data_IF_810026570710
#
_entry.id   IF_810026570710
#
_cell.length_a   1.000
_cell.length_b   1.000
_cell.length_c   1.000
_cell.angle_alpha   90.00
_cell.angle_beta   90.00
_cell.angle_gamma   90.00
#
_symmetry.space_group_name_H-M   'P 1'
#
loop_
_entity.id
_entity.type
_entity.pdbx_description
1 polymer ?
#
# COMPACT_ATOMS: atom_id res chain seq x y z
N UNK A 1 -13.68 -34.12 -15.28
CA UNK A 1 -14.42 -32.96 -16.28
C UNK A 1 -14.99 -32.47 -15.65
N UNK A 2 -16.12 -32.58 -15.12
CA UNK A 2 -17.29 -32.11 -14.47
C UNK A 2 -16.77 -30.80 -13.10
N UNK A 3 -15.76 -31.01 -12.33
CA UNK A 3 -15.34 -30.33 -11.64
C UNK A 3 -14.76 -29.04 -12.35
N UNK A 4 -13.05 -29.40 -13.42
CA UNK A 4 -12.64 -28.51 -14.08
C UNK A 4 -13.68 -27.81 -14.91
N UNK A 5 -14.89 -28.09 -15.00
CA UNK A 5 -15.55 -27.31 -16.39
C UNK A 5 -16.58 -26.69 -15.56
N UNK A 6 -16.38 -26.56 -14.24
CA UNK A 6 -17.54 -26.19 -13.33
C UNK A 6 -16.46 -24.61 -12.86
N UNK A 7 -15.32 -24.86 -12.56
CA UNK A 7 -14.15 -23.93 -11.97
C UNK A 7 -14.15 -23.16 -13.50
N UNK A 8 -13.89 -23.76 -14.50
CA UNK A 8 -14.13 -22.54 -15.63
C UNK A 8 -15.31 -22.01 -15.83
N UNK A 9 -16.00 -22.16 -16.02
CA UNK A 9 -17.66 -21.51 -16.03
C UNK A 9 -17.49 -20.70 -14.90
N UNK A 10 -16.94 -20.62 -13.81
CA UNK A 10 -17.16 -20.02 -12.84
C UNK A 10 -15.83 -18.86 -12.44
N UNK A 11 -14.72 -19.21 -13.21
CA UNK A 11 -13.57 -18.51 -13.38
C UNK A 11 -13.55 -16.96 -12.41
N UNK A 12 -14.26 -16.10 -13.33
CA UNK A 12 -14.41 -14.71 -13.31
C UNK A 12 -15.33 -14.64 -11.71
N UNK A 13 -16.14 -15.22 -11.13
CA UNK A 13 -16.88 -15.14 -10.01
C UNK A 13 -16.18 -15.62 -8.86
N UNK A 14 -15.71 -16.99 -9.33
CA UNK A 14 -14.56 -16.88 -7.68
C UNK A 14 -12.92 -16.40 -7.68
N UNK A 15 -12.72 -15.58 -8.68
CA UNK A 15 -11.83 -14.74 -8.59
C UNK A 15 -11.82 -13.66 -8.17
N UNK A 16 -12.92 -12.93 -8.98
CA UNK A 16 -13.14 -11.20 -7.97
C UNK A 16 -14.21 -11.88 -6.36
N UNK A 17 -14.63 -13.22 -6.20
CA UNK A 17 -14.97 -13.22 -4.87
C UNK A 17 -13.57 -13.25 -3.50
N UNK A 18 -12.61 -14.15 -4.22
CA UNK A 18 -11.03 -14.40 -3.73
C UNK A 18 -10.72 -12.93 -3.41
N UNK A 19 -10.67 -11.98 -4.89
CA UNK A 19 -10.56 -10.79 -4.62
C UNK A 19 -10.83 -9.77 -2.68
N UNK A 20 -12.06 -9.69 -3.21
CA UNK A 20 -12.78 -9.13 -2.38
C UNK A 20 -12.59 -9.49 -0.96
N UNK A 21 -12.53 -11.29 -0.60
CA UNK A 21 -12.23 -11.57 0.81
C UNK A 21 -11.32 -11.24 1.05
N UNK A 22 -10.11 -11.33 0.34
CA UNK A 22 -8.73 -11.16 0.36
C UNK A 22 -8.46 -9.75 0.61
N UNK A 23 -9.17 -8.32 -0.39
CA UNK A 23 -8.84 -7.02 0.25
C UNK A 23 -9.98 -6.71 1.51
N UNK A 24 -10.50 -7.53 2.19
CA UNK A 24 -11.03 -7.42 3.68
C UNK A 24 -10.30 -7.85 4.72
N UNK A 25 -9.78 -9.01 4.47
CA UNK A 25 -8.69 -9.30 5.05
C UNK A 25 -7.42 -8.51 5.25
N UNK A 26 -7.06 -8.04 3.65
CA UNK A 26 -6.27 -7.20 4.31
C UNK A 26 -6.01 -5.84 5.01
N UNK A 27 -7.57 -5.56 4.84
CA UNK A 27 -7.81 -4.21 5.59
C UNK A 27 -8.21 -4.14 7.46
N UNK A 28 -8.42 -5.18 7.44
CA UNK A 28 -8.66 -6.17 8.57
C UNK A 28 -7.23 -5.83 9.48
N UNK A 29 -6.15 -6.01 8.90
CA UNK A 29 -4.96 -6.07 9.30
C UNK A 29 -4.64 -4.82 9.60
N UNK A 30 -4.96 -3.28 9.16
CA UNK A 30 -4.79 -2.39 9.54
C UNK A 30 -5.63 -1.42 9.95
N UNK A 31 -6.91 -1.92 10.45
CA UNK A 31 -8.03 -1.23 11.22
C UNK A 31 -7.51 -2.20 12.52
N UNK A 32 -6.98 -1.54 13.68
CA UNK A 32 -6.99 -2.15 14.43
C UNK A 32 -8.44 -3.55 15.53
N UNK A 33 -9.51 -2.62 15.97
CA UNK A 33 -10.23 -3.40 16.31
C UNK A 33 -11.02 -4.41 15.42
N UNK A 34 -10.40 -4.13 14.09
CA UNK A 34 -10.92 -5.50 13.60
C UNK A 34 -10.00 -7.06 12.79
N UNK A 35 -9.18 -6.70 14.32
CA UNK A 35 -6.91 -7.44 14.17
C UNK A 35 -7.86 -8.64 14.29
N UNK A 36 -8.87 -9.04 15.21
CA UNK A 36 -9.03 -10.19 15.46
C UNK A 36 -9.22 -11.10 14.45
N UNK A 37 -9.95 -10.94 13.33
CA UNK A 37 -10.31 -11.39 11.93
C UNK A 37 -8.78 -11.70 11.70
N UNK A 38 -7.84 -10.74 11.08
CA UNK A 38 -6.83 -10.91 10.67
C UNK A 38 -5.81 -12.00 11.62
N UNK A 39 -5.68 -12.05 12.62
CA UNK A 39 -5.13 -12.93 13.49
C UNK A 39 -5.05 -14.43 13.72
N UNK A 40 -6.79 -14.81 13.46
CA UNK A 40 -7.23 -15.51 13.36
C UNK A 40 -6.25 -16.79 12.39
N UNK A 41 -5.72 -17.38 12.86
CA UNK A 41 -4.83 -18.56 12.13
C UNK A 41 -5.81 -19.52 11.02
N UNK A 42 -6.93 -19.86 11.28
CA UNK A 42 -7.18 -20.80 10.48
C UNK A 42 -7.88 -19.62 9.02
N UNK A 43 -8.04 -18.43 9.63
CA UNK A 43 -8.82 -17.48 8.43
C UNK A 43 -7.17 -17.34 7.23
N UNK A 44 -6.58 -17.25 8.11
CA UNK A 44 -5.14 -16.51 7.32
C UNK A 44 -4.74 -18.09 6.75
N UNK A 45 -4.91 -19.33 7.00
CA UNK A 45 -4.51 -20.69 6.41
C UNK A 45 -5.25 -21.17 5.51
N UNK A 46 -6.91 -21.01 5.25
CA UNK A 46 -7.71 -20.59 4.11
C UNK A 46 -7.72 -19.96 3.31
N UNK A 47 -7.34 -18.54 3.98
CA UNK A 47 -7.44 -17.13 2.50
C UNK A 47 -5.74 -17.71 1.71
N UNK A 48 -5.02 -18.12 2.29
CA UNK A 48 -3.36 -18.56 1.96
C UNK A 48 -3.71 -19.71 0.86
N UNK A 49 -4.09 -20.56 1.66
CA UNK A 49 -4.66 -22.08 0.71
C UNK A 49 -5.57 -22.03 -0.26
N UNK A 50 -6.86 -21.12 -0.01
CA UNK A 50 -7.57 -21.01 -1.44
C UNK A 50 -6.99 -20.23 -2.57
N UNK A 51 -6.03 -19.45 -2.41
CA UNK A 51 -4.70 -18.86 -3.09
C UNK A 51 -4.09 -19.43 -3.89
N UNK A 52 -3.30 -20.22 -3.07
CA UNK A 52 -2.46 -20.99 -3.58
C UNK A 52 -3.17 -21.78 -4.33
N UNK A 53 -4.31 -22.76 -4.28
CA UNK A 53 -4.95 -23.53 -5.11
C UNK A 53 -5.24 -23.04 -6.27
N UNK A 54 -5.86 -21.87 -6.36
CA UNK A 54 -6.22 -20.71 -7.35
C UNK A 54 -5.03 -20.32 -8.16
N UNK A 55 -3.71 -20.59 -7.47
CA UNK A 55 -2.78 -19.84 -8.60
C UNK A 55 -2.17 -21.48 -9.36
N UNK A 56 -2.41 -22.33 -8.30
CA UNK A 56 -2.04 -23.84 -9.22
C UNK A 56 -3.05 -24.09 -10.31
N UNK A 57 -4.24 -23.75 -10.03
CA UNK A 57 -5.39 -23.66 -11.32
C UNK A 57 -4.86 -22.80 -12.44
N UNK A 58 -4.77 -21.52 -12.38
CA UNK A 58 -4.18 -20.59 -13.40
C UNK A 58 -2.71 -21.11 -14.18
N UNK A 59 -1.54 -21.46 -13.27
CA UNK A 59 -0.47 -22.44 -13.51
C UNK A 59 -1.09 -23.46 -14.63
N UNK A 60 -1.82 -24.57 -14.13
CA UNK A 60 -1.38 -26.11 -14.82
C UNK A 60 -2.67 -25.79 -16.12
N UNK A 61 -4.09 -24.86 -15.38
CA UNK A 61 -5.12 -25.48 -16.51
C UNK A 61 -5.18 -24.50 -17.11
N UNK A 62 -4.96 -22.87 -16.76
CA UNK A 62 -5.37 -21.51 -17.78
C UNK A 62 -3.62 -21.49 -18.82
N UNK A 63 -2.64 -22.14 -18.01
CA UNK A 63 -1.27 -22.14 -18.68
C UNK A 63 -0.52 -20.41 -18.25
N UNK A 64 -1.00 -19.94 -17.16
CA UNK A 64 -0.27 -18.90 -17.03
C UNK A 64 0.73 -18.68 -17.35
N UNK A 65 1.90 -19.23 -16.95
CA UNK A 65 3.37 -19.23 -17.05
C UNK A 65 3.64 -18.64 -18.78
N UNK A 66 2.90 -18.78 -19.51
CA UNK A 66 2.78 -18.57 -20.89
C UNK A 66 2.19 -17.73 -21.49
N UNK A 67 0.44 -18.08 -21.29
CA UNK A 67 -0.14 -16.48 -21.94
C UNK A 67 -0.32 -15.62 -21.19
N UNK A 68 0.45 -15.30 -19.94
CA UNK A 68 0.02 -13.77 -19.18
C UNK A 68 1.16 -13.42 -19.54
N UNK A 69 1.13 -12.01 -20.00
CA UNK A 69 1.95 -10.75 -20.46
C UNK A 69 2.52 -10.17 -18.98
N UNK A 70 3.91 -10.34 -19.39
CA UNK A 70 4.53 -9.87 -17.90
C UNK A 70 5.33 -10.66 -17.08
N UNK A 71 4.82 -11.69 -16.99
CA UNK A 71 5.01 -12.80 -16.23
C UNK A 71 6.25 -13.02 -15.68
N UNK A 72 7.11 -13.09 -17.03
CA UNK A 72 8.49 -13.62 -16.72
C UNK A 72 9.38 -13.18 -15.73
N UNK A 73 9.43 -11.12 -15.61
CA UNK A 73 10.01 -10.79 -14.22
C UNK A 73 9.32 -11.81 -13.17
N UNK A 74 8.41 -11.74 -13.13
CA UNK A 74 7.65 -12.47 -11.68
C UNK A 74 8.31 -13.70 -11.14
N UNK A 75 7.96 -14.92 -12.73
CA UNK A 75 9.07 -16.17 -12.92
C UNK A 75 10.56 -15.96 -12.25
N UNK A 76 11.63 -14.66 -12.84
CA UNK A 76 12.56 -14.70 -12.54
C UNK A 76 12.67 -14.37 -10.88
N UNK A 77 11.92 -13.24 -10.36
CA UNK A 77 11.91 -12.75 -8.92
C UNK A 77 11.52 -13.96 -8.30
N UNK A 78 10.50 -14.73 -8.52
CA UNK A 78 10.07 -16.05 -7.59
C UNK A 78 11.27 -16.91 -7.15
N UNK A 79 11.45 -17.03 -8.89
CA UNK A 79 13.13 -17.95 -8.70
C UNK A 79 13.84 -18.04 -7.43
N UNK A 80 14.36 -16.54 -7.85
CA UNK A 80 15.87 -15.67 -7.15
C UNK A 80 15.23 -16.17 -5.76
N UNK A 81 14.12 -15.78 -5.36
CA UNK A 81 13.62 -16.20 -4.01
C UNK A 81 13.87 -17.28 -3.44
N UNK A 82 13.25 -18.60 -4.20
CA UNK A 82 13.55 -19.62 -3.88
C UNK A 82 15.56 -20.04 -3.37
N UNK A 83 15.95 -19.66 -4.31
CA UNK A 83 16.92 -19.89 -4.36
C UNK A 83 17.88 -19.68 -3.04
N UNK A 84 17.40 -17.78 -3.18
CA UNK A 84 17.83 -17.24 -1.38
C UNK A 84 17.50 -17.88 -0.37
N UNK A 85 16.23 -18.35 -0.59
CA UNK A 85 15.52 -19.29 0.88
C UNK A 85 16.51 -20.46 0.93
N UNK A 86 17.03 -21.14 0.03
CA UNK A 86 17.67 -22.63 0.06
C UNK A 86 19.11 -22.42 0.15
N UNK A 87 19.56 -21.15 -0.26
CA UNK A 87 21.22 -21.03 0.57
C UNK A 87 21.06 -19.94 1.58
N UNK A 88 20.25 -19.71 2.20
CA UNK A 88 19.83 -19.45 4.00
C UNK A 88 19.09 -20.12 4.94
N UNK A 89 18.73 -21.51 4.18
CA UNK A 89 17.77 -22.51 4.93
C UNK A 89 18.56 -22.94 6.78
N UNK A 90 20.22 -22.90 6.72
CA UNK A 90 20.01 -23.51 7.88
C UNK A 90 20.39 -22.39 9.17
N UNK A 91 19.57 -21.26 8.74
CA UNK A 91 19.28 -19.97 9.50
C UNK A 91 18.31 -19.55 10.35
N UNK A 92 17.15 -21.16 9.99
CA UNK A 92 15.61 -20.88 9.56
C UNK A 92 14.96 -21.35 8.59
N UNK A 93 13.24 -22.12 8.03
CA UNK A 93 13.08 -21.66 6.65
C UNK A 93 11.46 -21.44 7.07
N UNK A 94 10.81 -21.45 8.39
CA UNK A 94 9.69 -21.31 8.55
C UNK A 94 8.73 -20.41 7.93
N UNK A 95 9.55 -18.89 8.40
CA UNK A 95 9.45 -17.70 8.16
C UNK A 95 8.81 -17.44 6.30
N UNK A 96 10.73 -18.05 5.59
CA UNK A 96 10.54 -17.82 4.43
C UNK A 96 9.62 -18.68 3.43
N UNK A 97 9.12 -19.46 4.06
CA UNK A 97 8.11 -20.49 3.68
C UNK A 97 6.81 -19.52 3.77
N UNK A 98 6.13 -19.02 4.36
CA UNK A 98 5.37 -17.89 4.91
C UNK A 98 5.60 -17.23 3.66
N UNK A 99 6.62 -16.59 3.27
CA UNK A 99 7.02 -15.44 2.21
C UNK A 99 6.71 -16.03 1.30
N UNK A 100 7.32 -16.99 0.86
CA UNK A 100 7.28 -18.09 -0.53
C UNK A 100 5.51 -18.20 -0.99
N UNK A 101 5.16 -18.30 -0.10
CA UNK A 101 3.08 -18.19 0.04
C UNK A 101 2.63 -16.93 -0.59
N UNK A 102 3.20 -16.12 0.15
CA UNK A 102 2.98 -14.36 0.02
C UNK A 102 3.23 -14.69 -1.30
N UNK A 103 4.56 -14.82 -2.13
CA UNK A 103 4.85 -14.26 -3.57
C UNK A 103 3.92 -15.27 -4.54
N UNK A 104 4.00 -16.29 -4.04
CA UNK A 104 2.54 -17.31 -4.77
C UNK A 104 1.73 -16.79 -5.39
N UNK A 105 0.94 -16.47 -4.20
CA UNK A 105 -0.38 -16.01 -4.34
C UNK A 105 -0.18 -14.57 -4.83
N UNK A 106 0.24 -13.38 -4.83
CA UNK A 106 0.79 -12.19 -6.00
C UNK A 106 1.30 -12.60 -7.17
N UNK A 107 2.00 -13.27 -7.23
CA UNK A 107 2.53 -13.80 -8.73
C UNK A 107 1.77 -15.00 -9.62
N UNK A 108 0.88 -15.52 -9.08
CA UNK A 108 0.63 -16.61 -10.16
C UNK A 108 -1.17 -16.52 -9.53
N UNK A 109 -1.35 -16.49 -8.89
CA UNK A 109 -3.10 -16.29 -8.17
C UNK A 109 -3.64 -14.55 -8.80
N UNK A 110 -3.06 -13.58 -8.36
CA UNK A 110 -3.56 -12.50 -8.35
C UNK A 110 -3.10 -11.65 -9.54
N UNK A 111 -2.43 -11.70 -9.87
CA UNK A 111 -1.33 -11.31 -11.12
C UNK A 111 -2.03 -11.80 -12.73
N UNK A 112 -2.16 -13.38 -12.40
CA UNK A 112 -2.67 -13.89 -14.03
C UNK A 112 -4.05 -13.33 -14.40
N UNK A 113 -4.82 -13.19 -12.92
CA UNK A 113 -6.13 -12.95 -12.89
C UNK A 113 -7.18 -12.77 -13.87
N UNK A 114 -6.26 -11.09 -14.61
CA UNK A 114 -7.07 -9.88 -15.46
C UNK A 114 -6.89 -10.71 -16.80
N UNK A 115 -5.87 -11.78 -16.81
CA UNK A 115 -5.42 -12.08 -18.05
C UNK A 115 -6.13 -13.24 -18.86
N UNK A 116 -7.08 -13.73 -18.27
CA UNK A 116 -8.33 -14.81 -18.45
C UNK A 116 -10.14 -14.47 -18.37
N UNK A 117 -9.81 -13.03 -18.44
CA UNK A 117 -11.19 -12.23 -17.84
C UNK A 117 -11.42 -11.17 -19.24
N UNK A 118 -12.29 -10.89 -19.51
CA UNK A 118 -12.79 -10.06 -20.30
C UNK A 118 -12.88 -8.27 -19.71
N UNK A 119 -12.16 -7.67 -20.59
CA UNK A 119 -12.42 -5.96 -20.17
C UNK A 119 -13.01 -5.08 -19.59
N UNK A 120 -14.24 -5.55 -19.85
CA UNK A 120 -15.47 -5.02 -18.39
C UNK A 120 -15.36 -6.26 -17.23
N UNK A 121 -15.41 -7.50 -16.65
CA UNK A 121 -14.92 -7.82 -16.01
C UNK A 121 -13.64 -7.18 -15.18
N UNK A 122 -12.38 -6.63 -16.23
CA UNK A 122 -11.59 -6.61 -15.58
C UNK A 122 -11.39 -4.98 -14.47
N UNK A 123 -12.41 -4.05 -15.63
CA UNK A 123 -12.50 -3.11 -14.77
C UNK A 123 -13.51 -3.28 -13.80
N UNK A 124 -14.56 -4.03 -13.50
CA UNK A 124 -15.43 -4.49 -12.34
C UNK A 124 -14.31 -5.18 -11.64
N UNK A 125 -13.59 -5.96 -11.33
CA UNK A 125 -12.46 -6.30 -10.68
C UNK A 125 -11.47 -4.86 -9.78
N UNK A 126 -11.21 -4.13 -11.07
CA UNK A 126 -10.18 -3.17 -10.21
C UNK A 126 -11.24 -1.97 -9.35
N UNK A 127 -12.47 -1.91 -9.85
CA UNK A 127 -13.70 -1.35 -9.60
C UNK A 127 -14.24 -1.84 -8.12
N UNK A 128 -14.14 -2.73 -7.79
CA UNK A 128 -14.98 -3.61 -6.94
C UNK A 128 -13.85 -3.30 -5.96
N UNK A 129 -12.50 -3.99 -6.13
CA UNK A 129 -11.31 -3.83 -5.22
C UNK A 129 -11.37 -2.55 -4.43
N UNK A 130 -11.22 -1.14 -5.27
CA UNK A 130 -11.49 -0.25 -4.84
C UNK A 130 -12.09 0.39 -4.08
N UNK A 131 -13.52 -0.35 -4.20
CA UNK A 131 -14.89 0.17 -3.24
C UNK A 131 -15.04 -0.60 -2.34
N UNK A 132 -14.33 -1.76 -2.19
CA UNK A 132 -14.23 -2.74 -0.52
C UNK A 132 -13.30 -1.24 0.00
N UNK A 133 -12.33 -1.18 -0.73
CA UNK A 133 -10.91 -0.52 0.18
C UNK A 133 -11.79 0.64 0.45
N UNK A 134 -12.45 1.68 -0.05
CA UNK A 134 -12.87 2.87 -0.17
C UNK A 134 -14.08 2.88 1.19
N UNK A 135 -14.74 1.79 0.98
CA UNK A 135 -15.76 1.96 2.16
C UNK A 135 -15.28 1.65 3.58
N UNK A 136 -14.39 0.57 3.90
CA UNK A 136 -13.85 0.08 4.89
C UNK A 136 -12.62 1.30 5.43
N UNK A 137 -12.21 1.70 4.57
CA UNK A 137 -10.79 2.74 4.72
C UNK A 137 -11.62 4.10 5.07
N UNK A 138 -12.95 4.57 4.63
CA UNK A 138 -13.37 5.51 4.68
C UNK A 138 -14.23 5.46 6.37
N UNK A 139 -14.87 4.17 6.58
CA UNK A 139 -15.58 4.21 8.13
C UNK A 139 -14.78 4.27 9.16
N UNK A 140 -13.38 3.71 9.01
CA UNK A 140 -12.32 3.74 9.90
C UNK A 140 -11.92 4.85 10.13
N UNK A 141 -12.16 5.68 9.11
CA UNK A 141 -11.29 7.24 8.98
C UNK A 141 -12.55 8.28 9.71
N UNK A 142 -13.66 7.89 9.56
CA UNK A 142 -14.50 8.50 10.12
C UNK A 142 -14.74 8.23 11.54
N UNK A 143 -14.02 7.02 12.50
CA UNK A 143 -14.44 6.42 13.64
C UNK A 143 -12.87 7.42 14.19
N UNK A 144 -12.04 7.82 13.33
CA UNK A 144 -10.72 8.22 14.01
C UNK A 144 -10.97 9.59 14.10
N UNK A 145 -11.68 10.15 12.91
CA UNK A 145 -12.25 11.77 13.54
C UNK A 145 -13.28 11.96 14.49
N UNK A 146 -13.95 10.83 14.87
CA UNK A 146 -14.69 11.07 16.10
C UNK A 146 -13.70 10.89 17.28
N UNK A 147 -12.95 9.72 17.29
CA UNK A 147 -11.39 10.08 18.13
C UNK A 147 -10.73 11.47 18.35
N UNK A 148 -10.81 12.27 17.34
CA UNK A 148 -10.03 13.19 17.44
C UNK A 148 -10.73 14.59 18.21
N UNK A 149 -11.89 14.16 17.90
CA UNK A 149 -13.08 15.54 18.53
C UNK A 149 -13.74 14.87 19.72
N UNK A 150 -12.99 13.71 19.86
CA UNK A 150 -13.61 13.37 21.98
C UNK A 150 -12.74 13.83 22.71
N UNK A 151 -11.04 14.07 21.95
CA UNK A 151 -9.83 13.64 22.42
C UNK A 151 -9.57 12.35 22.83
N UNK A 152 -9.86 11.06 22.56
CA UNK A 152 -9.86 10.17 23.11
C UNK A 152 -7.98 9.35 22.31
N UNK A 153 -7.14 8.86 23.02
CA UNK A 153 -6.04 8.67 22.92
C UNK A 153 -5.50 7.27 24.37
N UNK A 154 -5.41 6.00 23.61
CA UNK A 154 -4.57 5.29 24.25
C UNK A 154 -3.92 4.24 23.66
N UNK A 155 -3.04 2.98 24.32
CA UNK A 155 -2.31 2.18 23.62
C UNK A 155 -2.93 1.08 23.58
N UNK A 156 -3.17 -0.09 22.98
CA UNK A 156 -3.97 -1.20 23.12
C UNK A 156 -2.81 -2.16 22.71
N UNK A 157 -3.03 -3.39 23.07
CA UNK A 157 -2.31 -4.80 22.95
C UNK A 157 -3.16 -5.10 21.77
N UNK A 158 -3.01 -5.58 20.51
CA UNK A 158 -3.59 -6.32 19.50
C UNK A 158 -3.97 -8.10 19.52
N UNK A 159 -4.42 -8.62 19.15
CA UNK A 159 -4.62 -9.89 19.07
C UNK A 159 -3.35 -10.98 18.68
N UNK A 160 -2.72 -9.79 18.02
CA UNK A 160 -1.17 -10.64 17.90
C UNK A 160 -0.33 -10.25 19.06
N UNK A 161 -0.38 -9.82 20.15
CA UNK A 161 0.53 -9.21 21.10
C UNK A 161 1.81 -8.16 20.67
N UNK A 162 1.36 -7.66 19.57
CA UNK A 162 1.42 -6.21 19.16
C UNK A 162 0.84 -4.81 19.81
N UNK A 163 1.56 -3.73 20.46
CA UNK A 163 1.25 -2.65 20.77
C UNK A 163 1.25 -1.30 19.69
N UNK A 164 0.08 -1.09 19.88
CA UNK A 164 -0.46 0.45 18.67
C UNK A 164 -0.79 1.13 19.49
N UNK A 165 -0.64 2.74 19.27
CA UNK A 165 -0.78 4.04 19.66
C UNK A 165 -2.56 4.16 18.85
N UNK A 166 -3.78 4.41 19.40
CA UNK A 166 -4.88 4.86 18.85
C UNK A 166 -5.64 5.63 19.55
N UNK A 167 -6.51 6.61 18.49
CA UNK A 167 -6.81 7.87 18.62
C UNK A 167 -6.00 9.07 18.40
N UNK A 168 -6.12 10.02 19.26
CA UNK A 168 -5.18 11.49 19.40
C UNK A 168 -4.30 11.13 20.08
N UNK A 169 -2.93 11.15 19.88
CA UNK A 169 -1.81 11.10 20.47
C UNK A 169 -0.55 11.96 19.78
N UNK A 170 0.80 12.36 21.23
CA UNK A 170 1.74 13.28 20.19
C UNK A 170 1.27 14.31 19.66
N UNK A 171 0.20 15.01 18.86
CA UNK A 171 -0.37 15.95 18.19
C UNK A 171 -0.45 14.78 16.72
N UNK A 172 -0.76 13.88 16.59
CA UNK A 172 -1.24 12.85 15.58
C UNK A 172 -2.36 11.99 15.52
N UNK A 173 -3.00 12.14 15.09
CA UNK A 173 -3.94 11.01 14.26
C UNK A 173 -3.60 9.91 14.04
N UNK A 174 -3.62 8.69 15.27
CA UNK A 174 -3.17 7.41 14.79
C UNK A 174 -4.80 7.20 14.26
N UNK A 175 -5.48 7.40 15.01
CA UNK A 175 -6.94 6.79 15.05
C UNK A 175 -7.35 4.89 15.27
N UNK A 176 -8.10 4.98 14.92
CA UNK A 176 -8.37 3.24 14.68
C UNK A 176 -6.94 2.38 14.37
N UNK A 177 -6.39 2.80 13.52
CA UNK A 177 -5.16 2.31 12.70
C UNK A 177 -3.73 1.88 12.87
N UNK A 178 -3.37 0.51 12.41
CA UNK A 178 -2.15 0.16 13.30
C UNK A 178 -0.76 1.07 12.77
N UNK A 179 -0.76 1.62 11.72
CA UNK A 179 0.33 3.26 11.76
C UNK A 179 -0.69 4.27 10.54
N UNK A 180 -0.66 5.56 11.42
CA UNK A 180 -0.84 6.55 10.31
C UNK A 180 0.08 6.72 9.12
N UNK A 181 0.67 6.32 9.00
CA UNK A 181 1.33 6.62 7.30
C UNK A 181 0.94 5.32 6.40
N UNK A 182 0.79 4.43 6.97
CA UNK A 182 0.07 3.24 5.82
C UNK A 182 -1.36 4.08 5.76
N UNK A 183 -2.16 4.19 6.79
CA UNK A 183 -3.26 4.72 6.29
C UNK A 183 -3.54 5.77 5.95
N UNK A 184 -2.18 7.13 5.58
CA UNK A 184 -2.36 8.08 5.03
C UNK A 184 -2.21 7.66 3.22
N UNK A 185 -1.52 6.81 3.27
CA UNK A 185 -1.07 6.24 1.74
C UNK A 185 -2.93 5.70 1.10
N UNK A 186 -3.30 4.57 1.91
CA UNK A 186 -4.58 4.28 1.77
C UNK A 186 -5.80 5.08 1.54
N UNK A 187 -5.70 6.44 2.69
CA UNK A 187 -6.29 7.69 2.34
C UNK A 187 -5.83 8.25 0.73
N UNK A 188 -4.93 8.69 0.43
CA UNK A 188 -5.13 9.04 -1.03
C UNK A 188 -5.18 8.26 -2.32
N UNK A 189 -4.73 6.46 -1.76
CA UNK A 189 -5.77 5.62 -2.86
C UNK A 189 -7.07 5.87 -2.93
N UNK A 190 -7.83 5.96 -1.72
CA UNK A 190 -9.00 6.17 -1.62
C UNK A 190 -9.84 7.21 -1.81
N UNK A 191 -8.59 8.62 -1.74
CA UNK A 191 -9.32 10.16 -2.82
C UNK A 191 -9.12 10.37 -4.18
N UNK A 192 -8.11 9.27 -4.76
CA UNK A 192 -8.01 8.99 -6.08
C UNK A 192 -9.25 8.10 -6.80
N UNK A 193 -9.66 7.15 -5.64
CA UNK A 193 -10.43 6.06 -6.74
C UNK A 193 -12.35 6.87 -6.31
N UNK A 194 -12.48 7.38 -5.51
CA UNK A 194 -13.40 8.59 -5.39
C UNK A 194 -13.44 9.25 -6.42
N UNK A 195 -12.07 10.28 -6.80
CA UNK A 195 -11.79 11.09 -7.64
C UNK A 195 -12.48 10.73 -9.32
N UNK A 196 -12.00 9.57 -9.49
CA UNK A 196 -12.26 8.67 -11.07
C UNK A 196 -13.79 8.14 -11.02
N UNK A 197 -14.66 7.78 -9.72
CA UNK A 197 -16.08 7.53 -10.00
C UNK A 197 -16.54 9.06 -9.75
N UNK A 198 -16.57 9.81 -9.66
CA UNK A 198 -17.55 11.61 -9.57
C UNK A 198 -17.88 11.46 -10.64
N UNK A 199 -17.41 11.20 -12.27
CA UNK A 199 -17.71 11.32 -13.23
C UNK A 199 -18.82 9.70 -13.54
N UNK A 200 -19.17 9.04 -12.42
CA UNK A 200 -20.05 8.07 -13.04
C UNK A 200 -21.14 7.91 -11.68
N UNK A 201 -21.46 9.05 -10.82
CA UNK A 201 -22.16 8.24 -9.83
C UNK A 201 -23.28 9.54 -10.01
N UNK A 202 -24.42 9.69 -9.93
CA UNK A 202 -25.82 10.58 -9.25
C UNK A 202 -25.11 11.55 -8.25
N UNK A 203 -26.19 12.97 -8.76
CA UNK A 203 -26.04 14.36 -8.13
C UNK A 203 -25.84 14.02 -6.28
N UNK A 204 -27.01 12.81 -5.57
CA UNK A 204 -27.06 12.47 -4.45
C UNK A 204 -25.51 12.15 -4.14
N UNK A 205 -24.98 10.92 -4.84
CA UNK A 205 -23.89 10.07 -4.49
C UNK A 205 -22.76 11.24 -4.60
N UNK A 206 -22.72 11.77 -5.31
CA UNK A 206 -21.65 12.80 -5.28
C UNK A 206 -21.17 13.71 -4.07
N UNK A 207 -22.17 14.21 -3.41
CA UNK A 207 -22.65 14.63 -2.11
C UNK A 207 -21.35 13.49 -1.28
N UNK A 208 -22.25 12.72 -0.89
CA UNK A 208 -21.32 11.56 -0.33
C UNK A 208 -20.25 11.42 -0.37
N UNK A 209 -19.54 11.01 -1.77
CA UNK A 209 -18.42 11.00 -2.33
C UNK A 209 -17.70 12.17 -1.96
N UNK A 210 -17.81 13.48 -2.01
CA UNK A 210 -17.02 14.37 -1.59
C UNK A 210 -16.95 14.73 -0.12
N UNK A 211 -18.25 14.43 0.81
CA UNK A 211 -17.24 14.03 2.05
C UNK A 211 -16.78 13.08 2.21
N UNK A 212 -16.91 12.29 1.86
CA UNK A 212 -15.94 11.02 1.90
C UNK A 212 -14.44 11.00 1.35
N UNK A 213 -14.04 12.07 0.62
CA UNK A 213 -12.76 12.58 -0.09
C UNK A 213 -12.32 14.05 1.47
N UNK A 214 -13.29 14.56 2.01
CA UNK A 214 -13.20 15.95 2.79
C UNK A 214 -12.37 14.83 4.36
N UNK A 215 -13.25 13.69 4.79
CA UNK A 215 -13.10 12.84 5.66
C UNK A 215 -11.41 12.54 5.41
N UNK A 216 -11.19 11.73 4.36
CA UNK A 216 -9.89 11.32 4.50
C UNK A 216 -9.09 11.75 3.98
N UNK A 217 -9.26 12.86 3.32
CA UNK A 217 -8.24 13.94 3.44
C UNK A 217 -8.15 14.85 4.63
N UNK A 218 -8.82 14.89 5.48
CA UNK A 218 -8.58 15.45 6.95
C UNK A 218 -8.06 14.61 7.84
N UNK A 219 -8.46 13.62 8.05
CA UNK A 219 -7.23 12.06 8.01
C UNK A 219 -5.74 12.34 7.78
N UNK A 220 -4.94 12.58 6.61
CA UNK A 220 -4.18 12.61 6.12
C UNK A 220 -3.30 14.18 6.54
N UNK A 221 -4.24 15.14 6.83
CA UNK A 221 -3.51 16.35 7.31
C UNK A 221 -3.17 16.51 9.08
N UNK A 222 -4.27 15.60 9.59
CA UNK A 222 -4.36 15.26 11.20
C UNK A 222 -3.09 13.94 11.26
N UNK A 223 -3.16 13.06 10.55
CA UNK A 223 -1.56 12.24 10.80
C UNK A 223 -0.74 12.92 10.64
N UNK A 224 -0.40 13.82 10.51
CA UNK A 224 0.61 14.56 10.32
C UNK A 224 1.82 13.82 10.03
N UNK A 225 1.63 13.24 8.59
CA UNK A 225 2.29 12.31 7.75
C UNK A 225 3.26 12.62 7.20
N UNK A 226 4.50 13.51 7.03
CA UNK A 226 5.66 13.42 6.41
C UNK A 226 5.89 12.63 4.82
N UNK A 227 5.52 11.59 4.87
CA UNK A 227 5.52 10.57 3.75
C UNK A 227 4.50 10.88 2.81
N UNK A 228 2.99 11.44 3.55
CA UNK A 228 2.04 11.76 2.70
C UNK A 228 2.47 13.07 1.51
N UNK A 229 2.60 14.30 2.42
CA UNK A 229 3.43 15.50 1.70
C UNK A 229 4.07 15.21 0.99
N UNK A 230 5.35 14.08 1.02
CA UNK A 230 5.71 14.20 -0.49
C UNK A 230 5.32 13.14 -1.45
N UNK A 231 4.27 12.53 -0.86
CA UNK A 231 3.40 11.41 -1.88
C UNK A 231 2.71 12.58 -3.01
N UNK A 232 2.25 13.55 -1.97
CA UNK A 232 1.40 14.42 -2.72
C UNK A 232 1.78 15.11 -3.85
N UNK A 233 3.38 15.81 -3.36
CA UNK A 233 4.01 16.61 -4.28
C UNK A 233 4.42 15.66 -5.65
N UNK A 234 4.96 14.37 -5.15
CA UNK A 234 5.08 13.54 -6.37
C UNK A 234 4.07 13.37 -7.23
N UNK A 235 2.81 13.76 -6.71
CA UNK A 235 1.50 13.19 -7.67
C UNK A 235 1.51 14.69 -8.58
N UNK A 236 1.66 15.96 -7.38
CA UNK A 236 1.17 16.68 -8.49
C UNK A 236 2.70 16.99 -9.30
N UNK A 237 3.71 16.67 -8.93
CA UNK A 237 4.70 16.73 -10.42
C UNK A 237 4.21 16.39 -11.45
N UNK A 238 3.92 14.95 -11.44
CA UNK A 238 3.46 13.97 -12.27
C UNK A 238 1.92 14.83 -13.25
N UNK A 239 1.11 15.10 -12.57
CA UNK A 239 -0.15 15.76 -12.90
C UNK A 239 0.46 16.74 -13.62
N UNK A 240 1.22 17.68 -13.58
CA UNK A 240 1.79 19.04 -14.07
C UNK A 240 2.62 18.72 -15.33
N UNK A 241 3.74 17.29 -14.97
CA UNK A 241 4.27 17.07 -16.46
C UNK A 241 3.19 16.53 -17.46
N UNK A 242 2.10 15.80 -17.19
CA UNK A 242 1.09 15.68 -17.70
C UNK A 242 0.51 16.86 -18.13
N UNK A 243 0.02 17.70 -17.52
CA UNK A 243 -0.67 19.13 -18.13
C UNK A 243 0.16 19.51 -19.50
N UNK A 244 1.41 19.94 -18.87
CA UNK A 244 2.21 20.10 -20.44
C UNK A 244 2.38 19.72 -22.15
N UNK A 245 2.54 17.85 -21.81
CA UNK A 245 2.25 17.84 -22.80
C UNK A 245 0.63 17.50 -23.46
N UNK A 246 -0.18 18.11 -23.03
CA UNK A 246 -1.60 18.48 -23.54
C UNK A 246 -1.80 19.52 -24.50
N UNK A 247 -2.50 18.93 -25.30
CA UNK A 247 -2.73 20.35 -26.34
C UNK A 247 -2.79 21.33 -25.88
N UNK A 248 -3.87 21.80 -25.17
CA UNK A 248 -4.58 22.67 -24.27
C UNK A 248 -3.38 23.19 -22.98
N UNK A 249 -1.99 22.95 -23.07
CA UNK A 249 -1.09 23.37 -22.25
C UNK A 249 -1.21 24.62 -20.92
N UNK A 250 -1.60 25.17 -21.74
CA UNK A 250 -1.80 27.06 -20.91
C UNK A 250 -2.95 26.61 -19.85
N UNK A 251 -4.16 26.02 -20.23
CA UNK A 251 -5.59 25.91 -19.29
C UNK A 251 -5.35 24.87 -18.53
N UNK A 252 -4.37 23.63 -18.95
CA UNK A 252 -4.09 22.54 -17.70
C UNK A 252 -3.16 23.05 -16.95
N UNK A 253 -1.77 23.64 -17.66
CA UNK A 253 -1.35 24.12 -16.49
C UNK A 253 -1.86 24.76 -15.55
N UNK A 254 -2.71 26.05 -15.58
CA UNK A 254 -2.64 26.65 -15.01
C UNK A 254 -3.92 25.97 -14.10
N UNK A 255 -5.29 25.14 -14.69
CA UNK A 255 -5.70 24.31 -13.75
C UNK A 255 -4.92 23.58 -12.49
N UNK A 256 -3.71 23.08 -13.09
CA UNK A 256 -3.02 22.40 -11.98
C UNK A 256 -2.67 22.97 -11.10
N UNK A 257 -2.15 24.58 -11.63
CA UNK A 257 -1.26 25.31 -10.57
C UNK A 257 -2.80 25.54 -9.40
N UNK A 258 -3.86 26.04 -9.88
CA UNK A 258 -4.83 26.60 -9.11
C UNK A 258 -5.42 25.13 -8.15
N UNK A 259 -5.59 24.08 -8.45
CA UNK A 259 -5.61 22.79 -7.97
C UNK A 259 -4.66 22.65 -6.87
N UNK A 260 -2.95 23.12 -7.07
CA UNK A 260 -2.04 22.78 -6.29
C UNK A 260 -2.16 23.72 -5.40
N UNK A 261 -2.79 25.36 -5.68
CA UNK A 261 -3.08 26.66 -4.29
C UNK A 261 -3.79 25.78 -3.53
N UNK A 262 -5.25 25.40 -3.94
CA UNK A 262 -6.49 24.91 -3.14
C UNK A 262 -5.99 23.85 -2.67
N UNK A 263 -5.51 22.93 -2.96
CA UNK A 263 -4.53 21.67 -1.93
C UNK A 263 -4.29 21.84 -0.67
N UNK A 264 -2.79 22.96 -1.31
CA UNK A 264 -2.10 23.70 -0.14
C UNK A 264 -2.91 24.48 0.83
N UNK A 265 -3.60 24.97 0.66
CA UNK A 265 -4.52 26.02 1.32
C UNK A 265 -5.24 25.40 2.17
N UNK A 266 -6.20 24.33 1.71
CA UNK A 266 -6.89 23.53 2.44
C UNK A 266 -5.90 22.42 3.54
N UNK A 267 -4.68 22.16 3.18
CA UNK A 267 -3.89 21.53 3.96
C UNK A 267 -3.68 22.39 4.83
N UNK A 268 -3.32 23.78 4.75
CA UNK A 268 -3.24 24.74 6.56
C UNK A 268 -4.21 25.14 6.94
N UNK A 269 -5.06 25.37 6.11
CA UNK A 269 -6.69 25.48 7.39
C UNK A 269 -6.71 24.45 8.03
N UNK A 270 -6.68 23.21 7.29
CA UNK A 270 -7.48 22.11 8.50
C UNK A 270 -6.49 21.80 9.44
N UNK A 271 -5.14 22.16 8.86
CA UNK A 271 -3.59 21.97 10.09
C UNK A 271 -4.10 23.14 11.62
N UNK A 272 -4.53 24.82 11.02
CA UNK A 272 -4.09 25.67 11.76
C UNK A 272 -5.87 24.97 12.28
N UNK A 273 -6.93 24.76 11.75
CA UNK A 273 -8.18 24.43 12.31
C UNK A 273 -7.79 23.42 13.99
N UNK A 274 -6.85 22.58 13.62
CA UNK A 274 -7.14 21.48 14.29
C UNK A 274 -5.98 22.20 15.69
N UNK A 275 -4.97 23.29 15.29
CA UNK A 275 -4.49 23.43 16.28
C UNK A 275 -5.33 24.52 17.43
N UNK A 276 -6.34 25.29 16.46
CA UNK A 276 -7.25 26.47 17.33
C UNK A 276 -8.00 25.35 17.86
N UNK A 277 -8.62 24.49 17.76
CA UNK A 277 -9.50 23.34 18.51
C UNK A 277 -8.45 22.49 19.83
N UNK A 278 -7.44 22.00 19.68
CA UNK A 278 -6.98 21.83 20.71
C UNK A 278 -6.11 23.16 21.87
N UNK A 279 -6.20 23.65 20.94
CA UNK A 279 -5.46 25.01 22.02
C UNK A 279 -7.17 25.18 22.61
N UNK A 280 -8.68 25.81 22.31
CA UNK A 280 -9.16 25.80 23.00
C UNK A 280 -10.04 24.74 23.97
N UNK A 281 -9.58 23.85 23.76
CA UNK A 281 -9.66 22.42 24.60
C UNK A 281 -8.72 22.21 25.43
N UNK A 282 -7.90 22.88 25.82
CA UNK A 282 -6.37 22.41 26.52
C UNK A 282 -6.62 21.96 27.94
N UNK A 283 -7.53 22.37 28.85
CA UNK A 283 -8.68 22.31 29.88
C UNK A 283 -8.74 20.78 29.74
N UNK A 284 -9.90 20.54 28.85
CA UNK A 284 -10.68 18.98 29.02
C UNK A 284 -9.66 17.92 28.69
N UNK A 285 -8.73 18.22 27.73
CA UNK A 285 -7.42 17.31 27.72
C UNK A 285 -6.54 16.85 28.76
N UNK A 286 -6.42 17.91 29.75
CA UNK A 286 -5.68 18.21 31.08
C UNK A 286 -6.67 17.21 31.87
N UNK A 287 -7.64 16.87 31.53
CA UNK A 287 -8.83 16.71 33.33
C UNK A 287 -9.16 14.68 32.26
N UNK A 288 -8.81 14.67 30.69
CA UNK A 288 -9.24 13.61 30.69
C UNK A 288 -7.79 12.70 31.26
N UNK A 289 -6.91 13.44 30.67
CA UNK A 289 -5.12 12.95 31.09
C UNK A 289 -4.76 12.72 32.27
N UNK A 290 -6.01 13.25 33.27
CA UNK A 290 -5.57 13.15 34.97
C UNK A 290 -6.59 11.61 35.15
N UNK A 291 -7.54 11.24 34.60
CA UNK A 291 -8.38 10.43 34.90
C UNK A 291 -8.35 9.41 34.81
N UNK A 292 -7.36 9.38 33.10
CA UNK A 292 -6.93 7.88 33.04
C UNK A 292 -5.34 7.51 33.29
N UNK A 293 -4.71 8.37 34.12
CA UNK A 293 -3.66 8.43 35.03
C UNK A 293 -4.25 7.30 36.40
N UNK A 294 -5.06 8.14 37.10
CA UNK A 294 -5.87 7.41 38.07
C UNK A 294 -6.22 6.08 38.22
N UNK A 295 -6.85 5.74 36.72
CA UNK A 295 -7.70 4.26 36.57
C UNK A 295 -6.42 3.38 36.14
N UNK A 296 -5.57 3.69 36.21
CA UNK A 296 -4.42 2.59 35.61
C UNK A 296 -4.39 1.72 34.32
N UNK A 297 -5.42 2.33 33.05
CA UNK A 297 -5.71 2.00 32.13
C UNK A 297 -4.14 2.29 31.52
N UNK A 298 -3.64 1.43 30.20
CA UNK A 298 -2.76 1.32 29.77
C UNK A 298 -2.83 2.26 28.53
N UNK A 299 -3.39 3.57 29.14
CA UNK A 299 -3.78 4.68 28.09
C UNK A 299 -2.82 6.25 28.64
N UNK A 300 -1.98 6.39 27.17
CA UNK A 300 -0.53 8.01 27.22
C UNK A 300 -1.76 8.79 26.96
N UNK A 301 -1.23 10.06 27.39
CA UNK A 301 -1.54 11.23 27.62
C UNK A 301 -1.72 11.63 25.94
N UNK A 302 -3.22 12.31 25.50
CA UNK A 302 -3.32 13.24 24.47
C UNK A 302 -2.50 14.62 24.89
N UNK A 303 -0.66 14.21 24.42
CA UNK A 303 0.56 15.48 24.05
C UNK A 303 0.35 16.34 22.84
N UNK A 304 -0.03 17.78 23.20
CA UNK A 304 0.12 18.70 22.74
C UNK A 304 1.56 19.11 22.11
N UNK A 305 2.49 17.86 22.05
CA UNK A 305 3.78 18.18 21.87
C UNK A 305 4.41 17.15 20.89
N UNK A 306 4.84 16.96 19.99
CA UNK A 306 5.80 16.25 18.85
C UNK A 306 6.78 15.70 19.42
N UNK A 307 7.27 14.52 20.63
CA UNK A 307 8.06 14.21 20.80
C UNK A 307 9.03 13.10 19.49
N UNK A 308 9.31 13.22 18.33
CA UNK A 308 9.43 12.10 17.05
C UNK A 308 10.03 13.61 16.60
N UNK A 309 9.73 14.52 16.40
CA UNK A 309 10.56 15.68 15.39
C UNK A 309 11.68 16.19 15.92
N UNK A 310 12.78 15.61 16.28
CA UNK A 310 14.28 16.05 16.58
C UNK A 310 14.61 16.38 15.52
N UNK A 311 15.24 17.98 15.35
CA UNK A 311 15.99 18.66 14.62
C UNK A 311 17.30 18.13 14.15
N UNK A 312 17.65 17.51 15.35
CA UNK A 312 18.67 16.27 14.56
C UNK A 312 18.81 14.91 13.93
N UNK A 313 17.31 14.34 14.14
CA UNK A 313 17.03 13.46 13.63
C UNK A 313 15.98 13.76 12.06
N UNK A 314 16.33 14.35 11.11
CA UNK A 314 15.48 14.63 10.24
C UNK A 314 14.80 13.24 8.98
N UNK A 315 15.31 12.59 8.84
CA UNK A 315 15.51 11.56 8.81
C UNK A 315 14.24 10.12 9.41
N UNK A 316 14.65 10.71 10.88
CA UNK A 316 13.93 9.13 11.61
C UNK A 316 14.74 8.43 12.04
N UNK A 317 16.36 7.84 11.61
CA UNK A 317 16.69 7.26 11.38
C UNK A 317 17.22 6.42 10.25
N UNK A 318 16.37 6.75 9.27
CA UNK A 318 16.74 5.90 7.94
C UNK A 318 17.78 5.43 7.05
N UNK A 319 18.72 6.92 6.98
CA UNK A 319 19.88 7.02 6.45
C UNK A 319 20.64 6.44 7.17
N UNK A 320 20.95 5.84 8.32
CA UNK A 320 21.64 5.09 8.80
C UNK A 320 21.10 3.84 8.41
N UNK A 321 19.70 3.17 8.57
CA UNK A 321 19.35 1.92 8.70
C UNK A 321 19.72 1.95 7.19
N UNK A 322 19.20 2.10 6.07
CA UNK A 322 19.90 2.15 4.46
C UNK A 322 21.10 1.90 4.55
N UNK A 323 22.19 3.08 5.07
CA UNK A 323 23.29 2.72 4.70
C UNK A 323 23.98 1.44 5.45
N UNK A 324 23.59 1.07 6.29
CA UNK A 324 23.84 -0.41 6.60
C UNK A 324 22.86 -1.48 5.68
N UNK A 325 21.99 -1.21 5.62
CA UNK A 325 21.41 -2.22 4.39
C UNK A 325 21.87 -2.15 3.34
N UNK A 326 22.73 -1.27 2.42
CA UNK A 326 23.31 -1.40 1.28
C UNK A 326 25.00 -2.26 1.49
N UNK A 327 25.50 -1.43 2.56
CA UNK A 327 26.67 -2.00 2.99
C UNK A 327 26.62 -3.59 3.05
N UNK A 328 25.69 -4.23 3.67
CA UNK A 328 25.18 -6.21 4.20
C UNK A 328 24.94 -6.25 2.52
N UNK A 329 24.18 -5.49 1.64
CA UNK A 329 23.89 -5.94 0.39
C UNK A 329 25.05 -6.25 -0.19
N UNK A 330 26.11 -5.39 -0.32
CA UNK A 330 27.00 -5.51 -1.06
C UNK A 330 28.24 -7.05 -0.78
N UNK A 331 28.05 -6.92 0.48
CA UNK A 331 28.44 -8.81 0.92
C UNK A 331 27.71 -10.27 0.25
N UNK A 332 26.54 -9.92 -0.07
CA UNK A 332 25.89 -10.84 -0.04
C UNK A 332 24.81 -10.25 -1.48
N UNK A 333 25.46 -10.00 -2.37
CA UNK A 333 24.50 -9.00 -3.67
C UNK A 333 23.88 -10.05 -4.27
N UNK A 334 24.17 -11.48 -4.42
CA UNK A 334 23.12 -12.13 -5.52
C UNK A 334 21.98 -12.27 -4.67
N UNK A 335 22.20 -13.60 -3.83
CA UNK A 335 20.83 -14.04 -3.29
C UNK A 335 20.26 -12.84 -1.40
N UNK A 336 20.75 -12.50 -1.35
CA UNK A 336 20.92 -11.36 -0.29
C UNK A 336 20.70 -12.38 1.59
N UNK A 337 19.50 -11.88 1.75
CA UNK A 337 19.67 -12.38 3.32
C UNK A 337 18.51 -12.94 3.95
N UNK A 338 17.45 -13.15 2.88
CA UNK A 338 15.91 -13.48 3.15
C UNK A 338 15.12 -12.38 4.44
N UNK A 339 14.15 -12.96 4.51
CA UNK A 339 13.23 -11.90 5.26
C UNK A 339 12.95 -12.21 6.64
N UNK A 340 12.86 -13.80 6.63
CA UNK A 340 12.88 -14.54 7.66
C UNK A 340 14.10 -14.34 8.54
N UNK A 341 15.36 -14.13 7.87
CA UNK A 341 16.59 -14.75 8.94
C UNK A 341 17.18 -13.28 8.70
N UNK A 342 17.08 -12.58 8.24
CA UNK A 342 18.40 -11.65 7.88
C UNK A 342 19.04 -10.96 9.33
N UNK A 343 18.02 -10.94 10.19
CA UNK A 343 18.85 -10.26 11.76
C UNK A 343 19.76 -11.49 11.83
N UNK A 344 20.00 -12.90 11.89
CA UNK A 344 20.58 -13.81 12.66
C UNK A 344 21.92 -13.68 11.69
N UNK A 345 21.47 -13.60 10.02
CA UNK A 345 22.49 -13.94 9.50
C UNK A 345 23.78 -12.22 9.22
N UNK A 346 22.66 -11.25 9.42
CA UNK A 346 23.13 -9.85 10.07
C UNK A 346 24.49 -9.77 10.95
N UNK A 347 23.61 -10.38 11.92
CA UNK A 347 24.92 -11.01 13.64
C UNK A 347 25.67 -10.90 13.62
N UNK A 348 26.34 -12.07 12.53
CA UNK A 348 27.60 -13.15 12.34
C UNK A 348 28.28 -12.20 11.67
N UNK A 349 27.95 -11.08 10.59
CA UNK A 349 28.58 -10.93 9.80
C UNK A 349 29.34 -9.14 10.43
N UNK A 350 28.26 -8.64 10.95
CA UNK A 350 28.53 -7.46 11.84
C UNK A 350 27.36 -7.12 12.72
N UNK A 351 28.05 -7.70 13.99
CA UNK A 351 26.97 -7.52 15.31
C UNK A 351 27.22 -5.77 15.76
N UNK A 352 27.88 -5.05 15.35
CA UNK A 352 28.03 -4.14 16.07
C UNK A 352 27.12 -2.78 14.89
N UNK A 353 26.80 -2.93 13.67
CA UNK A 353 26.29 -2.07 12.75
C UNK A 353 24.80 -1.45 13.55
N UNK A 354 24.28 -0.47 13.37
CA UNK A 354 23.10 0.08 13.79
C UNK A 354 21.83 -0.46 13.69
N UNK A 355 21.61 -1.78 12.12
CA UNK A 355 20.71 -2.17 11.80
C UNK A 355 20.21 -3.07 12.94
N UNK A 356 21.38 -3.94 13.41
CA UNK A 356 21.49 -5.15 13.95
C UNK A 356 21.89 -4.69 15.63
N UNK A 357 22.48 -3.74 15.76
CA UNK A 357 21.74 -3.15 17.67
C UNK A 357 20.94 -2.83 17.70
N UNK A 358 19.86 -2.71 16.73
CA UNK A 358 18.57 -1.62 17.01
C UNK A 358 17.30 -3.01 16.67
N UNK A 359 17.99 -3.63 15.77
CA UNK A 359 16.75 -4.36 15.37
C UNK A 359 15.71 -3.56 14.14
N UNK A 360 16.04 -2.76 13.58
CA UNK A 360 15.58 -2.23 12.88
C UNK A 360 15.05 -2.28 11.47
N UNK A 361 13.90 -2.57 11.15
CA UNK A 361 13.81 -2.73 9.74
C UNK A 361 14.14 -1.74 8.40
N UNK A 362 14.42 -2.12 7.35
CA UNK A 362 15.19 -1.74 6.11
C UNK A 362 14.31 -0.35 5.91
N UNK A 363 12.64 -0.26 6.38
CA UNK A 363 10.98 0.81 6.22
C UNK A 363 12.02 1.18 4.17
N UNK A 364 12.30 0.59 3.40
CA UNK A 364 12.56 1.10 2.09
C UNK A 364 11.87 -0.33 1.62
N UNK A 365 10.99 -0.55 0.76
CA UNK A 365 10.66 -1.65 -0.34
C UNK A 365 11.73 -2.06 -1.05
N UNK A 366 12.34 -0.68 -1.73
CA UNK A 366 13.01 -0.85 -2.68
C UNK A 366 14.23 -2.00 -2.57
N UNK A 367 15.53 -1.20 -0.93
CA UNK A 367 16.36 -1.98 -0.15
C UNK A 367 15.87 -3.30 0.34
N UNK A 368 14.47 -3.56 0.67
CA UNK A 368 14.39 -4.41 1.21
C UNK A 368 14.14 -5.51 0.48
N UNK A 369 14.16 -5.53 -1.35
CA UNK A 369 14.05 -6.32 -1.87
C UNK A 369 15.97 -6.80 -2.31
N UNK A 370 16.75 -5.71 -2.24
CA UNK A 370 18.01 -5.63 -2.42
C UNK A 370 18.34 -6.77 -1.16
N UNK A 371 18.29 -6.06 -0.31
CA UNK A 371 18.80 -6.79 1.02
C UNK A 371 18.34 -8.32 1.65
N UNK A 372 16.87 -8.44 0.84
CA UNK A 372 16.93 -9.58 1.83
C UNK A 372 17.21 -10.97 0.27
N UNK A 373 16.69 -10.45 -1.15
CA UNK A 373 16.55 -10.96 -2.07
C UNK A 373 17.79 -11.09 -3.05
N UNK A 374 18.34 -9.63 -2.71
CA UNK A 374 20.12 -9.62 -4.14
C UNK A 374 19.40 -8.45 -5.05
N UNK A 375 20.25 -8.17 -6.01
CA UNK A 375 20.65 -7.58 -7.09
C UNK A 375 19.42 -8.33 -8.56
N UNK A 376 19.58 -9.34 -8.38
CA UNK A 376 18.91 -9.76 -9.68
C UNK A 376 17.25 -9.62 -9.04
N UNK A 377 17.00 -10.06 -7.82
CA UNK A 377 15.86 -9.75 -7.25
C UNK A 377 15.09 -8.16 -7.66
N UNK A 378 16.09 -7.15 -7.15
CA UNK A 378 15.74 -5.64 -7.95
C UNK A 378 15.46 -5.48 -9.40
N UNK A 379 16.54 -5.97 -9.79
CA UNK A 379 16.53 -5.68 -11.23
C UNK A 379 15.31 -6.45 -12.15
N UNK A 380 14.55 -7.51 -11.54
CA UNK A 380 13.69 -8.23 -11.79
C UNK A 380 12.16 -7.48 -11.34
N UNK A 381 11.74 -6.73 -10.05
CA UNK A 381 11.29 -6.30 -9.71
C UNK A 381 11.01 -4.81 -10.51
N UNK A 382 12.04 -3.97 -10.85
CA UNK A 382 12.10 -2.97 -12.01
C UNK A 382 11.47 -3.52 -13.46
N UNK A 383 11.83 -4.79 -13.36
CA UNK A 383 11.99 -5.21 -15.52
C UNK A 383 9.86 -5.55 -15.04
N UNK A 384 9.33 -5.77 -14.16
CA UNK A 384 7.93 -5.86 -13.54
C UNK A 384 7.25 -5.00 -13.53
N UNK A 385 7.48 -4.32 -12.55
CA UNK A 385 6.56 -2.71 -12.71
C UNK A 385 6.83 -1.85 -13.52
N UNK A 386 8.33 -1.24 -13.96
CA UNK A 386 8.78 0.00 -14.74
C UNK A 386 8.12 -0.39 -16.34
N UNK A 387 8.22 -1.92 -16.47
CA UNK A 387 8.24 -1.91 -18.40
C UNK A 387 6.37 -1.64 -18.66
N UNK A 388 5.51 -2.14 -18.05
CA UNK A 388 4.04 -1.88 -18.19
C UNK A 388 3.98 -0.23 -18.11
N UNK A 389 4.20 0.28 -16.80
CA UNK A 389 4.02 1.95 -16.88
C UNK A 389 4.72 2.58 -17.73
N UNK A 390 5.96 2.49 -18.52
CA UNK A 390 6.50 3.18 -19.30
C UNK A 390 5.96 2.91 -20.65
N UNK A 391 5.58 1.94 -21.10
CA UNK A 391 4.97 1.59 -22.31
C UNK A 391 3.16 2.02 -22.42
N UNK A 392 2.58 2.54 -20.96
CA UNK A 392 1.28 3.28 -21.21
C UNK A 392 1.66 4.13 -20.81
N UNK A 393 2.43 5.37 -19.89
CA UNK A 393 2.94 6.32 -20.60
C UNK A 393 3.19 6.88 -22.00
N UNK A 394 3.85 6.22 -22.80
CA UNK A 394 4.30 6.75 -23.74
C UNK A 394 3.13 6.69 -24.49
N UNK A 395 2.28 5.67 -24.56
CA UNK A 395 1.33 5.34 -25.62
C UNK A 395 0.30 6.55 -24.96
N UNK A 396 -0.07 6.81 -24.31
CA UNK A 396 -1.25 7.79 -23.26
C UNK A 396 -0.66 9.27 -24.23
N UNK A 397 1.03 9.49 -23.90
CA UNK A 397 1.16 10.63 -24.74
C UNK A 397 1.49 11.01 -26.13
N UNK A 398 1.15 9.80 -26.62
CA UNK A 398 1.19 9.61 -28.43
C UNK A 398 0.09 9.84 -28.68
N UNK A 399 -1.04 9.32 -28.23
CA UNK A 399 -2.78 9.23 -28.81
C UNK A 399 -3.25 10.09 -28.19
N UNK A 400 -2.90 10.96 -26.69
CA UNK A 400 -3.48 12.00 -26.24
C UNK A 400 -4.50 11.70 -25.88
N UNK A 401 -4.93 10.00 -25.21
CA UNK A 401 -5.89 9.70 -25.18
C UNK A 401 -6.64 9.94 -23.55
N UNK A 402 -8.31 10.30 -23.44
CA UNK A 402 -8.35 10.60 -22.26
C UNK A 402 -8.83 9.51 -21.48
N UNK A 403 -7.92 8.45 -20.87
CA UNK A 403 -8.49 7.38 -20.43
C UNK A 403 -8.54 7.38 -19.20
N UNK A 404 -9.32 7.71 -18.28
CA UNK A 404 -9.74 8.34 -16.82
C UNK A 404 -9.13 7.14 -16.36
N UNK A 405 -9.56 5.28 -16.36
CA UNK A 405 -9.21 4.63 -15.48
C UNK A 405 -7.83 4.53 -15.50
N UNK A 406 -6.71 4.75 -17.08
CA UNK A 406 -5.58 4.87 -16.82
C UNK A 406 -4.89 5.68 -16.12
N UNK A 407 -5.24 6.90 -16.11
CA UNK A 407 -5.26 8.35 -15.51
C UNK A 407 -4.86 7.97 -14.02
N UNK A 408 -6.06 7.37 -13.29
CA UNK A 408 -6.53 6.93 -12.32
C UNK A 408 -5.11 6.09 -11.39
N UNK A 409 -5.14 4.71 -12.44
CA UNK A 409 -4.13 3.74 -12.21
C UNK A 409 -2.40 4.54 -11.96
N UNK A 410 -2.72 5.20 -12.90
CA UNK A 410 -1.19 5.83 -13.08
C UNK A 410 -0.53 6.46 -11.95
N UNK A 411 -1.94 7.01 -11.45
CA UNK A 411 -1.71 8.19 -10.05
C UNK A 411 -1.57 6.86 -8.83
N UNK A 412 -2.04 5.92 -8.68
CA UNK A 412 -2.27 5.09 -8.20
C UNK A 412 -0.63 4.20 -7.57
N UNK A 413 -0.10 3.96 -8.90
CA UNK A 413 1.28 3.54 -8.87
C UNK A 413 2.16 4.37 -8.77
N UNK A 414 2.09 6.03 -8.73
CA UNK A 414 3.19 6.81 -8.25
C UNK A 414 2.94 6.98 -6.65
N UNK A 415 1.55 6.72 -5.82
CA UNK A 415 1.44 6.81 -4.76
C UNK A 415 1.99 5.75 -4.11
N UNK A 416 1.95 4.39 -5.10
CA UNK A 416 2.85 2.85 -4.25
C UNK A 416 4.16 3.60 -4.52
N UNK A 417 4.53 3.57 -5.62
CA UNK A 417 6.05 3.82 -5.75
C UNK A 417 6.96 4.77 -5.22
N UNK A 418 6.47 5.86 -4.63
CA UNK A 418 7.23 6.83 -3.83
C UNK A 418 6.79 6.57 -2.10
N UNK A 419 5.45 5.96 -2.22
CA UNK A 419 5.46 5.10 -0.63
C UNK A 419 6.74 3.76 0.01
N UNK A 420 6.73 3.16 -1.08
CA UNK A 420 7.75 2.30 -0.89
C UNK A 420 9.68 2.75 -0.90
N UNK A 421 9.28 3.83 -0.70
CA UNK A 421 10.80 4.88 -0.76
C UNK A 421 11.08 4.43 1.08
N UNK A 422 9.86 4.69 1.77
CA UNK A 422 9.55 4.63 3.13
C UNK A 422 8.38 4.01 3.64
N UNK A 423 8.07 3.25 3.43
CA UNK A 423 7.15 1.60 3.49
C UNK A 423 7.73 0.53 3.29
N UNK A 424 7.62 -0.51 3.76
CA UNK A 424 7.53 -1.65 3.20
C UNK A 424 6.45 -2.22 3.84
N UNK A 425 5.83 -2.14 2.35
CA UNK A 425 4.59 -3.35 2.55
C UNK A 425 4.48 -3.14 1.03
N UNK A 426 5.15 -3.55 -0.04
CA UNK A 426 4.43 -3.99 -1.18
C UNK A 426 4.64 -5.34 -1.58
N UNK A 427 5.87 -5.96 -1.30
CA UNK A 427 6.40 -7.03 -1.92
C UNK A 427 6.34 -8.32 -0.62
N UNK A 428 6.93 -8.05 0.69
CA UNK A 428 7.00 -8.97 1.70
C UNK A 428 5.73 -8.99 2.78
N UNK A 429 5.43 -9.84 3.00
CA UNK A 429 3.82 -10.14 3.44
C UNK A 429 2.65 -9.75 2.88
N UNK A 430 1.48 -10.53 2.99
CA UNK A 430 0.34 -9.80 2.98
C UNK A 430 -0.01 -8.12 3.04
N UNK A 431 -0.35 -7.20 1.89
CA UNK A 431 -0.68 -6.01 2.23
C UNK A 431 -1.58 -5.59 1.32
N UNK A 432 -1.97 -4.43 1.49
CA UNK A 432 -3.30 -3.98 0.70
C UNK A 432 -2.61 -3.15 -0.26
N UNK A 433 -1.44 -2.39 -0.01
CA UNK A 433 -0.22 -2.02 -1.42
C UNK A 433 0.06 -2.82 -2.06
N UNK A 434 0.44 -3.73 -1.68
CA UNK A 434 1.03 -4.95 -2.35
C UNK A 434 -0.76 -5.12 -3.53
N UNK A 435 -1.27 -5.42 -2.74
CA UNK A 435 -2.20 -5.94 -3.53
C UNK A 435 -3.06 -5.14 -4.40
N UNK A 436 -2.86 -3.83 -4.71
CA UNK A 436 -3.48 -2.39 -5.40
C UNK A 436 -2.17 -2.57 -6.50
N UNK A 437 -0.98 -2.88 -6.39
CA UNK A 437 -0.08 -3.00 -7.10
C UNK A 437 -0.03 -3.50 -7.64
N UNK A 438 -0.26 -5.15 -7.20
CA UNK A 438 0.06 -6.25 -8.14
C UNK A 438 -1.21 -6.30 -9.46
N UNK A 439 -2.95 -6.04 -8.89
CA UNK A 439 -3.77 -5.93 -9.11
C UNK A 439 -3.71 -4.71 -10.17
N UNK A 440 -3.11 -3.55 -10.34
CA UNK A 440 -2.50 -2.64 -11.35
C UNK A 440 -1.90 -2.55 -12.26
N UNK A 441 -0.93 -3.33 -12.04
CA UNK A 441 0.46 -3.77 -12.98
C UNK A 441 -0.38 -4.75 -14.18
N UNK A 442 -0.75 -5.71 -13.87
CA UNK A 442 -2.03 -6.52 -13.97
C UNK A 442 -2.98 -5.94 -15.04
N UNK A 443 -3.48 -4.90 -15.22
CA UNK A 443 -4.86 -4.53 -15.47
C UNK A 443 -4.14 -3.43 -16.58
N UNK A 444 -2.87 -3.00 -16.39
CA UNK A 444 -1.95 -2.44 -17.50
C UNK A 444 -1.25 -3.44 -18.84
N UNK A 445 -0.81 -4.31 -18.03
CA UNK A 445 -0.02 -5.41 -19.16
C UNK A 445 -1.15 -6.32 -19.57
N UNK A 446 -2.28 -6.93 -18.91
CA UNK A 446 -3.31 -7.71 -19.69
C UNK A 446 -4.61 -7.21 -19.72
N UNK A 447 -5.06 -6.12 -19.12
CA UNK A 447 -5.95 -5.36 -19.11
C UNK A 447 -6.16 -4.34 -20.56
N UNK A 448 -5.22 -3.70 -20.68
CA UNK A 448 -4.81 -2.32 -21.28
C UNK A 448 -4.22 -2.74 -22.45
N UNK A 449 -2.50 -2.68 -22.23
CA UNK A 449 -2.07 -2.98 -23.35
C UNK A 449 -1.83 -3.89 -24.01
N UNK A 450 -2.82 -4.95 -24.26
CA UNK A 450 -3.14 -5.75 -25.64
C UNK A 450 -4.18 -5.08 -26.56
N UNK A 451 -5.21 -4.23 -26.05
CA UNK A 451 -5.99 -3.97 -26.71
C UNK A 451 -5.79 -2.79 -27.99
N UNK A 452 -4.30 -1.80 -27.15
CA UNK A 452 -4.10 -0.95 -28.34
C UNK A 452 -3.41 -1.65 -29.31
N UNK A 453 -2.78 -3.15 -28.87
CA UNK A 453 -2.14 -3.70 -30.27
C UNK A 453 -2.95 -4.51 -31.41
N UNK A 454 -3.90 -4.71 -30.91
CA UNK A 454 -5.44 -5.28 -31.87
C UNK A 454 -5.81 -4.12 -32.82
N UNK A 455 -5.51 -2.44 -32.34
CA UNK A 455 -6.15 -1.42 -33.30
C UNK A 455 -5.34 -1.36 -34.35
N UNK A 456 -3.82 -1.37 -33.84
CA UNK A 456 -3.01 -0.86 -34.83
C UNK A 456 -3.09 -1.94 -36.17
N UNK A 457 -3.39 -3.27 -35.96
CA UNK A 457 -3.54 -4.23 -37.05
C UNK A 457 -4.96 -4.10 -37.42
#
# INVERSE_FOLDING_TARGET
MKILDFFEQNYFKLGISYLLFFTLYMMTSIIVPLNFFNANSYVTILLSGLGALFGLYNIVVKKALTKTRGIRPLIVLFVVIIISLVVNMKYGYIDNVKDLIVFFVYFFSIYPFISFITKEQANQTLLSVGGVLAVLSTGAVIASLFQFVTFDGYIIESYKGNVFRQGFIDSRLFGVFTDPNIQSVVSLLTITYLGYLQNKVSRPLKVLLYLAIFCNFTYIVLSGSRTALIIISAVFVYIFIVAICKKDRKKQVLNVIMFGLITFGSYHLVYQGSQVILKANTQVITKINQEHKNTGNYKVLATLQRNDTDAKNISNNRFSIWQDAIKFSVKRPIFGYTSGNWEKIAKEIDPDSYIVKKSYRVHNGYLEILFYSGFIALLAFFWYVGKPIIKTIVNELKTNSQNLIIEFILIGLIILGVTNMFISATMYGFSILGLVLHLSISYLNNGYLPQLETKDK
#
